data_IF_168698255633
#
_entry.id   IF_168698255633
#
_cell.length_a   1.000
_cell.length_b   1.000
_cell.length_c   1.000
_cell.angle_alpha   90.00
_cell.angle_beta   90.00
_cell.angle_gamma   90.00
#
_symmetry.space_group_name_H-M   'P 1'
#
loop_
_entity.id
_entity.type
_entity.pdbx_description
1 polymer ?
#
# COMPACT_ATOMS: atom_id res chain seq x y z
N UNK A 1 15.83 -13.17 8.93
CA UNK A 1 15.25 -11.95 9.29
C UNK A 1 13.80 -11.98 10.53
N UNK A 2 13.58 -12.27 11.82
CA UNK A 2 12.54 -12.50 12.57
C UNK A 2 11.43 -11.24 12.45
N UNK A 3 10.37 -12.08 11.81
CA UNK A 3 9.19 -11.12 11.33
C UNK A 3 8.46 -11.22 12.73
N UNK A 4 8.45 -9.75 13.80
CA UNK A 4 7.35 -9.77 14.46
C UNK A 4 5.66 -9.40 13.94
N UNK A 5 4.96 -10.85 13.60
CA UNK A 5 3.92 -10.34 13.35
C UNK A 5 3.38 -8.67 13.33
N UNK A 6 2.89 -8.47 14.80
CA UNK A 6 2.60 -7.33 15.58
C UNK A 6 3.46 -6.12 14.95
N UNK A 7 4.45 -5.94 14.69
CA UNK A 7 5.52 -4.89 14.14
C UNK A 7 5.05 -4.57 12.33
N UNK A 8 5.12 -5.91 11.78
CA UNK A 8 4.62 -5.89 10.37
C UNK A 8 3.42 -5.29 10.32
N UNK A 9 2.10 -5.63 10.77
CA UNK A 9 1.06 -4.87 11.25
C UNK A 9 0.97 -3.60 10.96
N UNK A 10 1.77 -2.85 12.88
CA UNK A 10 1.50 -1.34 12.93
C UNK A 10 2.48 -0.56 12.10
N UNK A 11 3.72 -1.28 11.19
CA UNK A 11 4.43 -0.29 10.22
C UNK A 11 3.80 -0.55 8.90
N UNK A 12 3.59 -1.81 8.16
CA UNK A 12 2.70 -1.72 6.61
C UNK A 12 1.27 -1.04 6.82
N UNK A 13 -0.29 -1.77 7.93
CA UNK A 13 -1.22 -1.84 7.95
C UNK A 13 -1.34 -0.21 8.36
N UNK A 14 -0.90 0.24 10.11
CA UNK A 14 -1.35 1.22 10.19
C UNK A 14 -0.30 2.52 10.21
N UNK A 15 0.79 2.33 9.44
CA UNK A 15 1.46 2.97 8.81
C UNK A 15 1.51 3.73 7.73
N UNK A 16 0.81 2.77 6.47
CA UNK A 16 0.02 2.86 5.37
C UNK A 16 -1.18 4.17 5.81
N UNK A 17 -1.96 3.28 6.59
CA UNK A 17 -3.79 4.44 6.88
C UNK A 17 -3.02 5.83 7.16
N UNK A 18 -2.16 5.82 8.24
CA UNK A 18 -1.68 7.54 8.26
C UNK A 18 -1.02 8.07 7.74
N UNK A 19 -0.46 7.24 6.42
CA UNK A 19 0.23 8.29 5.21
C UNK A 19 -1.11 8.72 4.35
N UNK A 20 -1.83 8.28 4.31
CA UNK A 20 -3.26 8.16 3.24
C UNK A 20 -4.21 9.44 3.81
N UNK A 21 -4.20 8.84 5.49
CA UNK A 21 -4.89 10.04 6.23
C UNK A 21 -4.18 11.65 6.12
N UNK A 22 -3.30 11.73 6.37
CA UNK A 22 -2.26 12.78 6.52
C UNK A 22 -2.09 13.23 4.89
N UNK A 23 -2.10 12.81 3.79
CA UNK A 23 -1.71 13.12 2.71
C UNK A 23 -3.56 13.62 2.18
N UNK A 24 -4.44 12.94 2.48
CA UNK A 24 -6.00 13.32 1.92
C UNK A 24 -5.97 15.33 3.16
N UNK A 25 -5.52 14.78 4.39
CA UNK A 25 -6.18 16.41 5.00
C UNK A 25 -4.87 17.53 4.85
N UNK A 26 -3.90 17.37 3.85
CA UNK A 26 -3.03 17.90 3.39
C UNK A 26 -3.21 18.30 1.67
N UNK A 27 -4.13 18.08 1.55
CA UNK A 27 -4.60 17.90 -0.41
C UNK A 27 -3.25 17.81 -0.78
N UNK A 28 -2.71 16.83 -0.52
CA UNK A 28 -1.41 15.92 -2.04
C UNK A 28 -2.01 15.44 -2.85
N UNK A 29 -1.48 16.27 -3.73
CA UNK A 29 -1.80 15.51 -5.03
C UNK A 29 -2.02 14.23 -5.48
N UNK A 30 -0.58 13.64 -5.04
CA UNK A 30 -0.34 12.16 -6.07
C UNK A 30 -0.13 11.46 -4.13
N UNK A 31 -0.19 9.67 -3.88
CA UNK A 31 0.15 9.00 -3.41
C UNK A 31 0.36 7.63 -3.89
N UNK A 32 1.74 7.43 -3.86
CA UNK A 32 2.26 6.39 -4.66
C UNK A 32 2.73 5.06 -3.18
N UNK A 33 2.46 4.07 -3.32
CA UNK A 33 2.43 3.11 -2.42
C UNK A 33 3.75 1.68 -3.67
N UNK A 34 4.71 1.51 -2.60
CA UNK A 34 5.29 0.71 -3.42
C UNK A 34 5.39 -1.07 -2.85
N UNK A 35 4.59 -1.60 -3.22
CA UNK A 35 4.58 -2.88 -2.79
C UNK A 35 5.89 -4.41 -3.80
N UNK A 36 6.60 -5.06 -2.90
CA UNK A 36 7.70 -5.75 -3.15
C UNK A 36 6.74 -6.92 -3.43
N UNK A 37 7.63 -7.99 -4.51
CA UNK A 37 7.14 -9.05 -4.49
C UNK A 37 6.82 -9.94 -3.85
N UNK A 38 6.50 -9.77 -2.23
CA UNK A 38 5.94 -10.69 -1.33
C UNK A 38 4.46 -10.88 -1.20
N UNK A 39 3.88 -10.01 -1.93
CA UNK A 39 2.00 -9.87 -1.71
C UNK A 39 1.20 -10.49 -2.72
N UNK A 40 2.03 -11.32 -4.04
CA UNK A 40 1.49 -12.04 -4.69
C UNK A 40 0.61 -13.62 -4.22
N UNK A 41 1.52 -13.74 -3.50
CA UNK A 41 1.30 -14.91 -2.79
C UNK A 41 1.52 -15.42 -1.32
N UNK A 42 0.90 -14.95 -0.51
CA UNK A 42 1.57 -14.09 0.56
C UNK A 42 1.49 -15.65 1.56
N UNK A 43 3.12 -16.09 1.64
CA UNK A 43 3.05 -17.63 2.50
C UNK A 43 3.78 -17.13 3.98
N UNK A 44 3.90 -16.06 4.27
CA UNK A 44 3.71 -15.45 5.89
C UNK A 44 3.41 -13.91 6.03
N UNK A 45 3.28 -13.85 7.50
CA UNK A 45 1.96 -12.60 7.87
C UNK A 45 3.03 -11.18 7.33
N UNK A 46 4.17 -11.32 7.01
CA UNK A 46 4.98 -9.71 6.51
C UNK A 46 3.66 -9.52 4.85
N UNK A 47 4.15 -10.80 3.54
CA UNK A 47 3.41 -10.41 2.63
C UNK A 47 2.13 -10.01 2.62
N UNK A 48 1.43 -11.22 4.23
CA UNK A 48 -0.16 -10.19 4.14
C UNK A 48 -0.39 -9.09 4.60
N UNK A 49 0.31 -8.68 5.46
CA UNK A 49 0.01 -7.10 5.90
C UNK A 49 0.57 -5.89 4.50
N UNK A 50 1.23 -6.55 3.61
CA UNK A 50 1.50 -5.92 2.09
C UNK A 50 0.26 -6.02 1.68
N UNK A 51 -0.35 -6.99 1.18
CA UNK A 51 -1.48 -7.24 0.46
C UNK A 51 -2.91 -6.52 1.18
N UNK A 52 -2.76 -6.19 2.61
CA UNK A 52 -3.51 -5.48 3.15
C UNK A 52 -3.19 -3.98 2.65
N UNK A 53 -2.05 -3.18 2.81
CA UNK A 53 -2.11 -1.97 2.88
C UNK A 53 -2.39 -2.05 1.06
N UNK A 54 -2.13 -2.87 0.13
CA UNK A 54 -2.69 -2.44 -1.03
C UNK A 54 -3.70 -2.48 -1.68
N UNK A 55 -4.78 -3.19 -0.58
CA UNK A 55 -6.16 -3.37 -0.70
C UNK A 55 -6.82 -2.20 0.04
N UNK A 56 -6.44 -1.44 1.10
CA UNK A 56 -6.22 -0.47 2.01
C UNK A 56 -6.21 1.14 0.91
N UNK A 57 -4.70 1.40 0.44
CA UNK A 57 -5.27 2.16 -0.99
C UNK A 57 -6.27 2.04 -1.66
N UNK A 58 -6.44 0.79 -2.57
CA UNK A 58 -7.54 0.86 -3.49
C UNK A 58 -8.73 0.57 -2.84
N UNK A 59 -9.06 0.87 -1.76
CA UNK A 59 -10.64 0.99 -1.42
C UNK A 59 -10.58 2.45 -0.71
N UNK A 60 -9.36 3.04 -0.34
CA UNK A 60 -9.86 4.81 0.11
C UNK A 60 -10.15 5.19 -1.35
N UNK A 61 -9.00 4.88 -2.62
CA UNK A 61 -9.14 5.51 -3.54
C UNK A 61 -10.35 5.03 -4.37
N UNK A 62 -11.16 4.36 -4.33
CA UNK A 62 -12.41 3.68 -4.62
C UNK A 62 -13.74 4.58 -3.67
N UNK A 63 -13.37 4.27 -2.84
CA UNK A 63 -14.52 5.06 -1.55
C UNK A 63 -14.05 6.86 -1.74
N UNK A 64 -13.40 7.00 -2.74
CA UNK A 64 -13.03 8.97 -3.01
C UNK A 64 -13.11 9.20 -4.51
N UNK A 65 -14.24 8.56 -4.96
CA UNK A 65 -14.32 9.12 -6.48
C UNK A 65 -14.72 10.33 -6.90
N UNK A 66 -14.20 11.48 -6.06
CA UNK A 66 -14.57 12.80 -6.13
C UNK A 66 -12.82 13.55 -5.28
N UNK A 67 -12.01 12.71 -5.00
CA UNK A 67 -11.11 13.33 -4.13
C UNK A 67 -9.69 14.07 -4.90
N UNK A 68 -9.57 15.13 -4.41
CA UNK A 68 -8.03 15.60 -4.96
C UNK A 68 -6.50 15.32 -5.13
N UNK A 69 -6.48 14.09 -4.17
CA UNK A 69 -5.74 13.40 -3.97
C UNK A 69 -5.98 12.08 -4.61
N UNK A 70 -4.98 12.02 -5.37
CA UNK A 70 -4.90 10.90 -6.17
C UNK A 70 -4.23 9.76 -5.51
N UNK A 71 -4.69 8.56 -4.95
CA UNK A 71 -3.71 7.29 -4.26
C UNK A 71 -3.65 6.14 -5.38
N UNK A 72 -2.43 5.91 -5.50
CA UNK A 72 -2.27 4.81 -6.29
C UNK A 72 -1.12 3.96 -5.86
N UNK A 73 -0.85 2.42 -6.54
CA UNK A 73 -0.33 1.40 -6.03
C UNK A 73 0.67 1.21 -7.34
N UNK A 74 1.73 0.92 -7.03
CA UNK A 74 2.42 0.24 -8.05
C UNK A 74 3.21 -1.37 -7.42
N UNK A 75 3.01 -2.16 -8.60
CA UNK A 75 3.56 -3.55 -8.19
C UNK A 75 5.28 -3.82 -8.93
N UNK A 76 6.22 -4.05 -7.97
CA UNK A 76 7.43 -4.19 -8.66
C UNK A 76 7.90 -4.87 -9.96
N UNK A 77 6.49 -6.43 -9.56
CA UNK A 77 6.70 -7.10 -10.70
C UNK A 77 6.27 -6.70 -12.01
N UNK A 78 4.83 -5.98 -11.90
CA UNK A 78 4.45 -5.16 -13.08
C UNK A 78 5.59 -4.28 -13.65
N UNK A 79 6.48 -3.99 -12.97
CA UNK A 79 7.59 -3.06 -13.62
C UNK A 79 8.45 -3.68 -14.12
N UNK A 80 8.88 -4.87 -13.72
CA UNK A 80 10.45 -5.53 -14.56
C UNK A 80 9.56 -6.25 -15.76
N UNK A 81 7.83 -6.43 -15.89
CA UNK A 81 7.93 -6.98 -17.19
C UNK A 81 7.25 -5.70 -17.91
N UNK A 82 7.16 -4.42 -17.94
CA UNK A 82 6.90 -3.14 -18.71
C UNK A 82 8.01 -3.00 -18.98
N UNK A 83 9.56 -3.09 -19.18
CA UNK A 83 10.63 -2.30 -19.65
C UNK A 83 11.04 -3.96 -20.30
N UNK A 84 10.64 -5.44 -20.10
CA UNK A 84 10.73 -6.16 -21.54
C UNK A 84 9.51 -5.96 -22.73
#
# INVERSE_FOLDING_TARGET
MHVCPQKAVTTNINGTYNVIKAAIMQNVKKVLFTSSDKAIVPTNTYGATKLIAERLISATQYSRRYGETLLAQENLILEIFKWK
#
